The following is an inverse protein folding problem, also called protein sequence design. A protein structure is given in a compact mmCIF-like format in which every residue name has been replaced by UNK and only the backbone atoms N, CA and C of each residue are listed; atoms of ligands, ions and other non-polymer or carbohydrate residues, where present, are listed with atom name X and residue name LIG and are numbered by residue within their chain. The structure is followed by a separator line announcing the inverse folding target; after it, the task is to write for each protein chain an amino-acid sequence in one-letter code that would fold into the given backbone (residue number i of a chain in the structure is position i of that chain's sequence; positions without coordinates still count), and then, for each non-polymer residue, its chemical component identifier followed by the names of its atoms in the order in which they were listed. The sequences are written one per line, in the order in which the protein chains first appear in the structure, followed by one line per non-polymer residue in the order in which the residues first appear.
data_IF_413786522930
#
_entry.id   IF_413786522930
#
_cell.length_a   1.000
_cell.length_b   1.000
_cell.length_c   1.000
_cell.angle_alpha   90.00
_cell.angle_beta   90.00
_cell.angle_gamma   90.00
#
_symmetry.space_group_name_H-M   'P 1'
#
loop_
_entity.id
_entity.type
_entity.pdbx_description
1 polymer ?
#
# COMPACT_ATOMS: atom_id res chain seq x y z
N UNK A 1 23.24 -0.69 19.31
CA UNK A 1 22.09 -1.04 20.71
C UNK A 1 21.64 -2.09 20.31
N UNK A 2 21.93 -3.46 21.62
CA UNK A 2 21.60 -4.45 21.32
C UNK A 2 20.08 -5.07 21.88
N UNK A 3 19.25 -5.34 20.59
CA UNK A 3 17.74 -5.75 20.37
C UNK A 3 17.18 -6.63 22.16
N UNK A 4 16.25 -6.02 22.45
CA UNK A 4 15.78 -6.45 23.93
C UNK A 4 15.30 -7.45 24.17
N UNK A 5 15.05 -8.03 22.66
CA UNK A 5 14.26 -9.64 22.78
C UNK A 5 15.26 -10.39 22.21
N UNK A 6 14.59 -11.44 22.95
CA UNK A 6 15.01 -13.09 22.77
C UNK A 6 15.36 -13.54 21.32
N UNK A 7 14.17 -13.32 20.77
CA UNK A 7 13.61 -14.17 19.11
C UNK A 7 14.18 -12.82 18.60
N UNK A 8 15.36 -12.67 17.28
CA UNK A 8 15.80 -11.82 16.50
C UNK A 8 14.53 -11.71 15.18
N UNK A 9 14.74 -10.43 14.45
CA UNK A 9 13.82 -9.94 13.32
C UNK A 9 13.66 -11.12 12.36
N UNK A 10 12.26 -11.46 12.24
CA UNK A 10 12.02 -12.52 11.21
C UNK A 10 11.48 -11.55 9.67
N UNK A 11 11.92 -11.81 8.48
CA UNK A 11 11.32 -11.59 7.26
C UNK A 11 10.17 -10.76 7.45
N UNK A 12 9.14 -10.08 7.49
CA UNK A 12 7.72 -10.07 7.08
C UNK A 12 6.81 -10.27 8.31
N UNK A 13 7.58 -10.18 9.51
CA UNK A 13 7.04 -9.86 11.03
C UNK A 13 7.61 -8.09 11.71
N UNK A 14 6.47 -8.02 12.54
CA UNK A 14 6.87 -6.57 13.15
C UNK A 14 8.01 -7.20 14.08
N UNK A 15 8.38 -5.55 14.73
CA UNK A 15 9.41 -5.60 16.12
C UNK A 15 8.78 -5.62 16.76
N UNK A 16 9.78 -6.47 17.91
CA UNK A 16 9.43 -5.94 19.41
C UNK A 16 9.32 -4.89 19.92
N UNK A 17 9.92 -3.72 19.49
CA UNK A 17 10.07 -1.84 19.11
C UNK A 17 9.09 -1.58 18.74
N UNK A 18 8.30 -1.97 17.97
CA UNK A 18 6.97 -1.24 17.42
C UNK A 18 6.11 -1.20 18.49
N UNK A 19 6.13 -1.97 19.57
CA UNK A 19 5.24 -2.06 20.66
C UNK A 19 5.33 -1.24 21.84
N UNK A 20 4.56 -0.84 22.81
CA UNK A 20 5.33 -0.31 23.92
C UNK A 20 3.77 1.23 23.85
N UNK A 21 3.96 1.79 24.26
CA UNK A 21 3.23 3.53 24.64
C UNK A 21 3.33 3.95 23.15
N UNK A 22 2.21 4.48 22.67
CA UNK A 22 2.08 5.12 21.09
C UNK A 22 2.86 4.36 20.26
N UNK A 23 2.92 2.74 20.60
CA UNK A 23 2.92 1.43 19.33
C UNK A 23 1.67 0.99 19.00
N UNK A 24 1.86 -0.47 18.56
CA UNK A 24 1.07 -1.40 17.95
C UNK A 24 0.25 -1.81 18.59
N UNK A 25 -1.22 -1.96 18.02
CA UNK A 25 -1.86 -2.95 19.41
C UNK A 25 -1.45 -4.29 18.98
N UNK A 26 -1.35 -4.96 20.78
CA UNK A 26 -0.88 -6.88 20.67
C UNK A 26 -2.15 -7.08 20.49
N UNK A 27 -2.40 -7.47 19.20
CA UNK A 27 -3.52 -8.23 18.72
C UNK A 27 -3.04 -9.98 18.82
N UNK A 28 -4.07 -10.68 19.34
CA UNK A 28 -3.83 -12.38 19.27
C UNK A 28 -5.21 -12.29 18.44
N UNK A 29 -4.34 -13.66 17.81
CA UNK A 29 -5.63 -14.95 16.94
C UNK A 29 -6.47 -15.20 18.05
N UNK A 30 -8.00 -14.75 17.36
CA UNK A 30 -9.06 -15.39 18.33
C UNK A 30 -9.43 -14.21 19.14
N UNK A 31 -8.82 -13.28 19.22
CA UNK A 31 -9.25 -11.97 19.85
C UNK A 31 -10.24 -11.65 19.11
N UNK A 32 -11.44 -10.94 20.42
CA UNK A 32 -13.12 -10.45 19.01
C UNK A 32 -12.66 -8.99 19.74
N UNK A 33 -12.94 -8.30 18.52
CA UNK A 33 -12.54 -6.71 18.72
C UNK A 33 -13.91 -6.17 18.23
N UNK A 34 -14.27 -5.36 19.32
CA UNK A 34 -15.80 -4.41 18.75
C UNK A 34 -15.61 -3.23 19.43
N UNK A 35 -16.50 -2.45 19.06
CA UNK A 35 -16.83 -0.96 19.30
C UNK A 35 -17.09 -0.79 21.04
N UNK A 36 -16.53 0.25 22.22
CA UNK A 36 -17.34 0.04 23.23
C UNK A 36 -18.41 -0.21 23.00
N UNK A 37 -18.97 -0.68 24.28
CA UNK A 37 -20.57 -0.95 24.93
C UNK A 37 -21.23 -2.01 23.64
N UNK A 38 -20.81 -2.28 22.63
CA UNK A 38 -21.08 -3.34 21.72
C UNK A 38 -21.15 -4.59 22.22
N UNK A 39 -21.86 -5.90 21.25
CA UNK A 39 -21.62 -7.40 21.31
C UNK A 39 -20.67 -7.74 20.63
N UNK A 40 -19.90 -8.70 21.07
CA UNK A 40 -18.31 -9.29 20.30
C UNK A 40 -18.75 -9.17 19.28
N UNK A 41 -18.46 -8.84 18.13
CA UNK A 41 -18.45 -9.09 16.41
C UNK A 41 -16.90 -8.99 15.64
N UNK A 42 -15.77 -8.56 15.64
CA UNK A 42 -14.85 -9.04 14.85
C UNK A 42 -13.75 -10.09 15.74
N UNK A 43 -13.96 -11.49 15.15
CA UNK A 43 -13.15 -12.76 15.50
C UNK A 43 -12.00 -11.95 15.19
N UNK A 44 -10.49 -12.33 15.52
CA UNK A 44 -9.60 -11.90 14.51
C UNK A 44 -8.87 -13.87 14.00
N UNK A 45 -8.72 -14.14 12.57
CA UNK A 45 -8.26 -15.55 12.60
C UNK A 45 -7.17 -15.18 11.89
N UNK A 46 -6.20 -14.39 11.23
CA UNK A 46 -5.16 -14.27 10.39
C UNK A 46 -4.63 -13.02 10.67
N UNK A 47 -3.17 -12.69 10.20
CA UNK A 47 -2.47 -11.58 9.87
C UNK A 47 -2.55 -11.43 8.45
N UNK A 48 -2.84 -10.30 7.40
CA UNK A 48 -2.96 -9.74 6.15
C UNK A 48 -1.96 -9.44 6.00
N UNK A 49 -1.16 -8.49 6.76
CA UNK A 49 0.07 -7.65 6.38
C UNK A 49 0.06 -6.38 8.04
N UNK A 50 1.70 -6.10 7.97
CA UNK A 50 2.01 -5.22 8.63
C UNK A 50 2.74 -4.21 7.77
N UNK A 51 3.00 -2.82 8.19
CA UNK A 51 3.80 -1.55 8.12
C UNK A 51 3.67 -0.82 9.40
N UNK A 52 4.87 0.53 8.77
CA UNK A 52 5.03 1.14 9.79
C UNK A 52 4.17 2.10 10.77
N UNK A 53 2.88 2.17 10.15
CA UNK A 53 1.70 2.51 10.71
C UNK A 53 0.63 1.72 11.24
N UNK A 54 0.49 1.01 10.86
CA UNK A 54 -0.78 0.01 10.88
C UNK A 54 -0.13 -1.68 10.72
N UNK A 55 -1.09 -2.44 11.73
CA UNK A 55 -1.55 -3.87 11.53
C UNK A 55 -2.70 -3.94 10.54
N UNK A 56 -2.89 -5.17 9.78
CA UNK A 56 -4.01 -5.56 8.79
C UNK A 56 -4.35 -7.00 9.22
N UNK A 57 -5.63 -7.30 9.58
CA UNK A 57 -6.09 -8.63 10.29
C UNK A 57 -6.81 -9.01 9.50
N UNK A 58 -7.03 -10.23 9.01
CA UNK A 58 -8.35 -11.14 8.84
C UNK A 58 -9.00 -11.22 10.06
N UNK A 59 -10.58 -11.17 9.44
CA UNK A 59 -11.44 -11.42 10.77
C UNK A 59 -12.57 -11.80 10.44
N UNK A 60 -13.32 -12.60 11.19
CA UNK A 60 -14.92 -12.67 11.35
C UNK A 60 -15.99 -11.70 11.84
N UNK A 61 -16.54 -11.01 10.93
CA UNK A 61 -18.07 -10.46 11.68
C UNK A 61 -18.76 -11.44 11.91
N UNK A 62 -19.26 -11.37 13.01
CA UNK A 62 -19.95 -12.26 13.35
C UNK A 62 -21.33 -12.19 13.81
N UNK A 63 -21.63 -10.97 13.51
CA UNK A 63 -22.83 -9.90 13.40
C UNK A 63 -23.43 -10.00 12.10
N UNK A 64 -22.41 -9.80 11.07
CA UNK A 64 -23.33 -9.77 9.56
C UNK A 64 -22.49 -10.95 9.26
N UNK A 65 -21.96 -11.93 9.62
CA UNK A 65 -21.43 -13.04 9.46
C UNK A 65 -20.82 -13.05 7.75
N UNK A 66 -19.61 -12.30 8.19
CA UNK A 66 -18.57 -11.77 6.64
C UNK A 66 -17.39 -11.71 6.81
N UNK A 67 -16.54 -12.50 6.29
CA UNK A 67 -15.36 -12.09 6.50
C UNK A 67 -14.56 -10.69 6.11
N UNK A 68 -14.07 -10.08 6.80
CA UNK A 68 -13.63 -8.50 6.76
C UNK A 68 -12.03 -8.49 6.90
N UNK A 69 -11.52 -7.30 6.67
CA UNK A 69 -10.06 -6.85 6.94
C UNK A 69 -10.48 -5.73 8.23
N UNK A 70 -9.41 -6.10 9.53
CA UNK A 70 -9.45 -4.67 10.44
C UNK A 70 -8.13 -4.61 10.00
N UNK A 71 -8.06 -2.87 9.96
CA UNK A 71 -6.93 -2.00 9.90
C UNK A 71 -6.72 -1.30 11.12
N UNK A 72 -5.74 -1.97 12.07
CA UNK A 72 -5.76 -0.85 13.36
C UNK A 72 -4.60 -0.38 13.46
N UNK A 73 -4.78 1.01 13.51
CA UNK A 73 -3.35 2.31 13.74
C UNK A 73 -2.66 2.24 14.55
N UNK A 74 -1.57 2.52 14.58
CA UNK A 74 -0.29 2.72 15.69
C UNK A 74 -1.29 3.82 16.57
N UNK A 75 -0.76 3.75 17.93
CA UNK A 75 -1.29 4.87 18.50
C UNK A 75 -1.27 6.23 18.48
N UNK A 76 0.31 6.20 18.59
CA UNK A 76 0.90 8.01 17.78
C UNK A 76 0.21 8.32 16.67
N UNK A 77 -0.37 7.59 16.03
CA UNK A 77 -0.67 7.89 14.17
C UNK A 77 -2.28 8.24 14.18
N UNK A 78 -2.48 7.74 15.27
CA UNK A 78 -4.12 7.33 15.13
C UNK A 78 -4.81 9.13 15.68
N UNK A 79 -4.23 9.52 16.86
CA UNK A 79 -4.86 11.16 16.36
C UNK A 79 -4.69 12.10 15.33
N UNK A 80 -4.18 12.01 14.62
CA UNK A 80 -3.76 12.81 13.03
C UNK A 80 -4.21 11.63 11.60
N UNK A 81 -4.99 10.31 12.22
CA UNK A 81 -5.25 9.65 10.77
C UNK A 81 -6.33 10.54 10.83
N UNK A 82 -6.61 10.37 9.13
CA UNK A 82 -7.56 11.38 8.19
C UNK A 82 -8.26 9.87 7.43
N UNK A 83 -7.62 8.82 7.57
CA UNK A 83 -8.35 7.77 6.42
C UNK A 83 -9.67 7.44 6.81
N UNK A 84 -9.78 7.10 8.23
CA UNK A 84 -11.58 7.21 8.29
C UNK A 84 -12.33 8.20 7.49
N UNK A 85 -12.45 9.31 7.54
CA UNK A 85 -12.98 10.66 6.97
C UNK A 85 -12.96 10.74 5.70
N UNK A 86 -11.79 10.53 4.94
CA UNK A 86 -11.87 9.86 3.23
C UNK A 86 -12.20 8.91 3.12
N UNK A 87 -12.23 7.93 3.34
CA UNK A 87 -13.04 6.27 2.73
C UNK A 87 -14.39 6.49 3.66
N UNK A 88 -14.73 7.22 4.45
CA UNK A 88 -16.29 7.77 4.43
C UNK A 88 -17.10 8.68 3.64
N UNK A 89 -15.60 9.47 2.96
CA UNK A 89 -16.62 10.06 1.67
C UNK A 89 -16.11 9.29 0.22
N UNK A 90 -15.60 8.27 0.12
CA UNK A 90 -15.28 7.25 -1.23
C UNK A 90 -16.04 6.55 -0.85
N UNK A 91 -17.40 6.85 0.08
CA UNK A 91 -18.62 4.97 -0.17
C UNK A 91 -18.91 5.71 -1.23
N UNK A 92 -19.44 4.68 -1.98
CA UNK A 92 -20.39 4.11 -3.23
C UNK A 92 -21.61 3.95 -2.63
N UNK A 93 -22.41 3.47 -3.74
CA UNK A 93 -23.77 2.38 -3.76
C UNK A 93 -23.20 1.34 -3.75
N UNK A 94 -24.05 0.33 -2.44
CA UNK A 94 -23.51 -1.03 -2.41
C UNK A 94 -23.76 -1.54 -3.38
N UNK A 95 -24.65 -1.32 -4.18
CA UNK A 95 -24.94 -1.97 -5.52
C UNK A 95 -24.26 -2.26 -6.59
N UNK A 96 -23.34 -1.08 -7.00
CA UNK A 96 -22.17 -0.48 -7.40
C UNK A 96 -20.91 -0.07 -6.77
N UNK A 97 -20.40 -0.51 -6.19
CA UNK A 97 -19.42 -0.10 -5.32
C UNK A 97 -17.91 0.65 -6.07
N UNK A 98 -17.49 1.93 -5.83
CA UNK A 98 -16.66 1.82 -6.92
C UNK A 98 -15.13 0.65 -6.52
N UNK A 99 -14.25 1.10 -7.62
CA UNK A 99 -12.78 0.43 -7.78
C UNK A 99 -12.36 1.15 -6.67
N UNK A 100 -12.56 1.48 -5.31
CA UNK A 100 -11.80 2.02 -4.24
C UNK A 100 -11.99 1.39 -2.94
N UNK A 101 -11.07 0.59 -2.16
CA UNK A 101 -11.94 -0.03 -0.76
C UNK A 101 -12.59 1.07 0.19
N UNK A 102 -13.69 -0.32 0.18
CA UNK A 102 -15.20 0.33 0.94
C UNK A 102 -15.21 -0.11 2.60
N UNK A 103 -14.77 1.33 3.26
CA UNK A 103 -15.14 1.25 4.77
C UNK A 103 -16.72 0.37 4.80
N UNK A 104 -16.48 -0.52 5.91
CA UNK A 104 -17.22 -1.43 6.00
C UNK A 104 -17.81 -0.77 7.88
N UNK A 105 -16.97 -0.53 8.74
CA UNK A 105 -17.07 0.31 9.98
C UNK A 105 -15.61 0.87 10.35
N UNK A 106 -15.95 1.81 11.83
CA UNK A 106 -14.37 2.57 12.32
C UNK A 106 -14.79 2.93 13.46
N UNK A 107 -14.32 2.46 14.41
CA UNK A 107 -13.90 2.48 15.49
C UNK A 107 -12.84 2.67 16.23
N UNK A 108 -12.59 2.81 18.03
CA UNK A 108 -11.96 3.21 18.19
C UNK A 108 -11.52 1.87 19.46
N UNK A 109 -10.51 1.25 19.28
CA UNK A 109 -9.55 0.45 20.24
C UNK A 109 -8.71 1.31 21.48
N UNK A 110 -8.74 0.50 22.89
CA UNK A 110 -8.01 1.39 24.25
C UNK A 110 -6.97 0.06 24.63
N UNK A 111 -5.50 0.44 24.63
CA UNK A 111 -4.44 -1.09 25.19
C UNK A 111 -3.81 0.28 26.17
N UNK A 112 -2.82 -0.50 26.93
CA UNK A 112 -1.93 0.44 27.25
C UNK A 112 -0.42 0.85 26.19
N UNK A 113 -0.45 0.75 25.14
CA UNK A 113 -0.11 1.19 24.27
C UNK A 113 -0.85 2.68 23.74
N UNK A 114 -2.07 2.72 24.14
CA UNK A 114 -3.20 4.24 23.79
C UNK A 114 -4.03 3.59 23.34
N UNK A 115 -4.59 4.65 22.54
CA UNK A 115 -5.96 5.02 21.37
C UNK A 115 -5.29 4.54 20.30
N UNK A 116 -5.86 3.52 19.65
CA UNK A 116 -6.12 3.30 18.44
C UNK A 116 -7.04 3.08 17.35
N UNK A 117 -7.25 4.20 16.59
CA UNK A 117 -8.04 4.27 15.33
C UNK A 117 -8.21 2.64 14.48
N UNK A 118 -9.42 2.40 14.18
CA UNK A 118 -9.55 0.98 13.59
C UNK A 118 -10.31 0.62 12.68
N UNK A 119 -10.00 0.47 11.15
CA UNK A 119 -10.79 0.80 10.07
C UNK A 119 -11.13 -1.21 9.80
N UNK A 120 -12.33 -1.30 9.42
CA UNK A 120 -12.91 -2.49 8.83
C UNK A 120 -13.50 -2.33 7.19
N UNK A 121 -12.83 -2.92 6.63
CA UNK A 121 -12.93 -3.15 4.77
C UNK A 121 -13.10 -4.49 4.97
N UNK A 122 -13.03 -4.82 3.21
CA UNK A 122 -13.82 -5.83 2.26
C UNK A 122 -11.94 -6.17 2.48
N UNK A 123 -12.00 -7.58 2.75
CA UNK A 123 -10.58 -8.49 1.98
C UNK A 123 -10.38 -8.22 0.97
N UNK A 124 -9.30 -7.87 0.63
CA UNK A 124 -8.39 -7.53 -1.05
C UNK A 124 -7.06 -8.40 -0.94
N UNK A 125 -6.48 -8.78 -1.79
CA UNK A 125 -5.35 -9.48 -2.20
C UNK A 125 -4.75 -8.37 -3.31
N UNK A 126 -3.66 -7.59 -2.65
CA UNK A 126 -2.67 -7.14 -3.53
C UNK A 126 -2.41 -7.60 -4.96
N UNK A 127 -2.48 -6.52 -6.21
CA UNK A 127 -2.65 -6.98 -7.33
C UNK A 127 -1.19 -7.57 -7.97
N UNK A 128 -0.16 -7.38 -6.98
CA UNK A 128 1.26 -8.18 -7.87
C UNK A 128 0.56 -9.65 -7.26
N UNK A 129 0.85 -9.83 -6.19
CA UNK A 129 0.34 -11.06 -5.50
C UNK A 129 -0.35 -12.14 -6.69
N UNK A 130 -1.21 -11.60 -7.03
CA UNK A 130 -2.10 -12.05 -8.26
C UNK A 130 -0.79 -12.36 -9.54
N UNK A 131 -0.43 -10.98 -10.01
CA UNK A 131 -0.22 -10.55 -10.92
C UNK A 131 1.52 -12.09 -10.76
N UNK A 132 1.95 -12.18 -9.65
CA UNK A 132 2.81 -13.53 -9.46
C UNK A 132 2.67 -14.97 -9.56
N UNK A 133 1.17 -14.76 -9.70
CA UNK A 133 1.16 -16.31 -9.46
C UNK A 133 1.02 -17.26 -11.09
N UNK A 134 1.75 -18.43 -10.96
CA UNK A 134 1.93 -18.92 -12.40
C UNK A 134 0.89 -19.18 -12.84
N UNK A 135 1.07 -19.31 -14.23
CA UNK A 135 -0.17 -19.49 -15.38
C UNK A 135 -1.46 -18.98 -15.02
N UNK A 136 -1.32 -17.55 -14.54
CA UNK A 136 -1.84 -16.45 -14.39
C UNK A 136 -2.86 -15.92 -15.76
N UNK A 137 -3.72 -15.78 -15.83
CA UNK A 137 -4.45 -15.18 -17.10
C UNK A 137 -5.24 -13.85 -17.07
N UNK A 138 -4.86 -12.87 -16.88
CA UNK A 138 -5.82 -12.21 -17.06
C UNK A 138 -5.69 -11.10 -17.72
N UNK A 139 -7.39 -10.32 -17.92
CA UNK A 139 -7.56 -9.56 -18.80
C UNK A 139 -7.14 -7.77 -17.91
N UNK A 140 -5.64 -7.40 -18.40
CA UNK A 140 -4.96 -6.79 -18.37
C UNK A 140 -5.24 -4.83 -18.54
N UNK A 141 -6.38 -4.95 -19.88
CA UNK A 141 -6.69 -3.86 -20.41
C UNK A 141 -8.11 -3.41 -19.68
N UNK A 142 -8.83 -4.62 -18.71
CA UNK A 142 -9.72 -4.98 -18.00
C UNK A 142 -9.28 -4.05 -16.60
N UNK A 143 -8.35 -4.54 -15.86
CA UNK A 143 -7.77 -4.41 -14.91
C UNK A 143 -7.40 -3.03 -14.53
N UNK A 144 -6.53 -2.13 -15.88
CA UNK A 144 -6.06 -0.91 -15.77
C UNK A 144 -7.26 0.11 -16.32
N UNK A 145 -8.53 -0.41 -16.35
CA UNK A 145 -9.90 0.17 -16.59
C UNK A 145 -10.32 0.66 -15.49
N UNK A 146 -10.70 -0.48 -14.82
CA UNK A 146 -10.89 -0.10 -13.38
C UNK A 146 -10.16 0.14 -12.38
N UNK A 147 -9.01 0.26 -12.30
CA UNK A 147 -8.10 1.41 -11.71
C UNK A 147 -8.27 2.82 -12.17
N UNK A 148 -8.50 3.08 -13.20
CA UNK A 148 -8.45 4.73 -13.59
C UNK A 148 -9.87 4.78 -13.48
N UNK A 149 -11.03 3.84 -13.16
CA UNK A 149 -12.24 4.71 -12.88
C UNK A 149 -12.51 4.99 -11.43
N UNK A 150 -11.64 4.24 -10.52
CA UNK A 150 -11.30 4.09 -9.29
C UNK A 150 -10.27 5.67 -9.01
N UNK A 151 -9.27 5.64 -9.95
CA UNK A 151 -8.65 6.93 -9.42
C UNK A 151 -9.47 8.83 -9.89
N UNK A 152 -10.23 8.14 -10.98
CA UNK A 152 -11.02 9.03 -11.50
C UNK A 152 -12.39 9.67 -10.36
N UNK A 153 -12.91 8.37 -9.80
CA UNK A 153 -13.81 8.40 -8.75
C UNK A 153 -13.44 9.31 -7.15
N UNK A 154 -11.93 8.96 -7.12
CA UNK A 154 -11.29 9.65 -5.90
C UNK A 154 -11.10 11.23 -6.33
N UNK A 155 -10.49 11.40 -7.63
CA UNK A 155 -10.71 12.32 -7.88
C UNK A 155 -11.59 13.67 -8.23
N UNK A 156 -12.79 13.22 -8.47
CA UNK A 156 -14.23 13.45 -8.81
C UNK A 156 -14.94 13.81 -7.23
N UNK A 157 -14.37 12.96 -6.00
CA UNK A 157 -15.00 13.62 -4.63
C UNK A 157 -13.58 14.43 -3.87
N UNK A 158 -12.90 15.05 -4.89
CA UNK A 158 -12.03 16.12 -4.07
C UNK A 158 -11.00 15.37 -3.47
N UNK A 159 -10.32 14.80 -3.54
CA UNK A 159 -9.61 13.56 -2.86
C UNK A 159 -8.21 13.60 -3.78
N UNK A 160 -7.01 14.00 -2.96
CA UNK A 160 -5.75 13.33 -3.93
C UNK A 160 -5.20 12.34 -3.21
N UNK A 161 -4.88 11.18 -3.84
CA UNK A 161 -4.71 9.49 -3.46
C UNK A 161 -3.13 9.80 -1.97
N UNK A 162 -2.34 10.50 -3.30
CA UNK A 162 -0.68 10.33 -3.07
C UNK A 162 0.42 9.25 -2.36
N UNK A 163 1.02 8.91 -1.72
CA UNK A 163 1.57 8.30 -1.39
C UNK A 163 2.12 8.29 0.00
N UNK A 164 2.37 6.85 0.77
CA UNK A 164 3.22 6.73 1.94
C UNK A 164 4.67 6.93 1.76
N UNK A 165 5.72 7.05 2.58
CA UNK A 165 6.82 7.16 2.27
C UNK A 165 7.62 6.53 3.81
N UNK A 166 8.03 5.28 4.11
CA UNK A 166 8.69 5.20 5.34
C UNK A 166 9.74 6.31 5.32
N UNK A 167 9.34 7.36 6.64
CA UNK A 167 11.02 8.19 6.62
C UNK A 167 12.31 7.38 6.66
N UNK A 168 13.58 7.76 5.77
CA UNK A 168 14.42 6.43 5.46
C UNK A 168 15.02 6.24 6.59
N UNK A 169 14.50 4.85 7.33
CA UNK A 169 15.10 4.45 8.13
C UNK A 169 15.96 2.94 7.72
N UNK A 170 16.82 3.17 7.73
CA UNK A 170 18.14 2.35 7.15
C UNK A 170 17.64 1.49 6.15
N UNK A 171 18.70 1.33 5.48
CA UNK A 171 19.16 0.60 4.13
C UNK A 171 19.53 -0.92 4.33
N UNK A 172 18.51 -1.65 5.44
CA UNK A 172 19.22 -2.97 5.83
C UNK A 172 17.91 -3.51 5.80
N UNK A 173 16.86 -3.69 5.10
CA UNK A 173 15.64 -4.71 5.20
C UNK A 173 15.05 -4.07 3.81
N UNK A 174 15.23 -5.39 3.25
CA UNK A 174 14.25 -5.85 1.88
C UNK A 174 13.29 -4.74 1.03
N UNK A 175 13.71 -3.99 0.26
CA UNK A 175 12.82 -3.13 -0.77
C UNK A 175 11.90 -2.08 0.46
N UNK A 176 11.84 -0.77 -0.01
CA UNK A 176 10.93 0.18 0.34
C UNK A 176 9.51 0.10 -0.68
N UNK A 177 8.16 -0.35 -0.31
CA UNK A 177 7.27 -1.02 -0.96
C UNK A 177 6.87 0.65 -1.56
N UNK A 178 6.50 0.67 -2.69
CA UNK A 178 6.29 2.24 -3.55
C UNK A 178 4.82 2.81 -4.05
N UNK A 179 4.40 3.36 -2.69
CA UNK A 179 2.81 4.26 -3.53
C UNK A 179 2.20 4.20 -4.83
N UNK A 180 0.74 4.28 -5.06
CA UNK A 180 0.38 3.88 -5.89
C UNK A 180 0.94 3.51 -7.55
N UNK A 181 1.16 1.86 -6.71
CA UNK A 181 1.37 0.54 -7.71
C UNK A 181 1.06 -0.37 -7.46
N UNK A 182 1.14 -1.67 -8.02
CA UNK A 182 0.31 -2.88 -8.20
C UNK A 182 -0.06 -3.24 -7.04
N UNK A 183 0.24 -2.83 -5.48
CA UNK A 183 0.46 -3.09 -4.14
C UNK A 183 -0.95 -2.29 -3.73
N UNK A 184 -0.66 -1.12 -3.98
CA UNK A 184 -1.99 -0.71 -3.48
C UNK A 184 -3.27 -0.52 -4.46
N UNK A 185 -3.27 -1.63 -5.33
CA UNK A 185 -4.39 -1.66 -6.12
C UNK A 185 -4.59 -3.39 -5.45
N UNK A 186 -5.58 -3.69 -5.16
CA UNK A 186 -6.04 -4.93 -4.87
C UNK A 186 -7.51 -5.70 -5.83
N UNK A 187 -7.45 -6.96 -5.74
CA UNK A 187 -8.27 -7.40 -6.13
C UNK A 187 -9.32 -7.97 -5.14
N UNK A 188 -10.50 -8.32 -5.16
CA UNK A 188 -11.53 -8.51 -4.56
C UNK A 188 -11.25 -10.40 -4.32
N UNK A 189 -11.25 -10.94 -3.25
CA UNK A 189 -11.60 -12.89 -3.20
C UNK A 189 -13.33 -12.78 -3.69
N UNK A 190 -13.73 -13.40 -4.18
CA UNK A 190 -14.69 -13.78 -4.83
C UNK A 190 -15.51 -14.71 -3.46
N UNK A 191 -16.48 -14.54 -3.20
CA UNK A 191 -17.41 -16.12 -2.08
C UNK A 191 -15.97 -16.26 -0.89
N UNK A 192 -15.03 -14.99 -0.47
CA UNK A 192 -14.50 -15.47 0.79
C UNK A 192 -15.62 -15.78 1.72
N UNK A 193 -16.94 -15.53 1.50
CA UNK A 193 -17.37 -15.44 3.25
C UNK A 193 -17.87 -17.47 3.12
N UNK A 194 -18.16 -17.85 1.98
CA UNK A 194 -18.17 -19.51 1.71
C UNK A 194 -17.01 -20.35 2.43
N UNK A 195 -16.03 -19.90 2.85
CA UNK A 195 -14.90 -20.80 3.15
C UNK A 195 -15.41 -20.33 4.88
N UNK A 196 -15.13 -21.74 5.33
CA UNK A 196 -14.80 -21.33 7.34
C UNK A 196 -12.94 -20.93 7.37
N UNK A 197 -12.73 -20.98 8.80
CA UNK A 197 -11.39 -20.13 9.10
C UNK A 197 -10.59 -21.64 8.58
N UNK A 198 -10.91 -22.64 8.64
CA UNK A 198 -10.07 -23.57 8.74
C UNK A 198 -9.78 -24.07 7.35
N UNK A 199 -11.23 -23.81 6.19
CA UNK A 199 -10.73 -23.65 5.11
C UNK A 199 -9.91 -23.04 4.42
N UNK A 200 -9.56 -21.79 4.82
CA UNK A 200 -8.62 -20.75 4.54
C UNK A 200 -7.40 -21.10 4.92
N UNK A 201 -6.78 -21.56 6.44
CA UNK A 201 -5.85 -21.88 6.68
C UNK A 201 -5.14 -23.13 6.09
N UNK A 202 -6.22 -23.97 5.62
CA UNK A 202 -5.99 -25.16 5.30
C UNK A 202 -5.31 -25.09 3.35
N UNK A 203 -5.96 -23.84 3.02
CA UNK A 203 -5.67 -23.51 1.16
C UNK A 203 -4.13 -22.89 1.31
N UNK A 204 -4.61 -21.81 2.35
CA UNK A 204 -3.09 -20.71 2.24
C UNK A 204 -1.88 -21.31 3.48
N UNK A 205 -2.26 -22.17 4.32
CA UNK A 205 -1.26 -22.28 5.27
C UNK A 205 -1.86 -22.16 6.58
N UNK A 206 -1.67 -22.89 7.72
CA UNK A 206 -1.79 -21.99 8.94
C UNK A 206 -1.27 -20.89 9.72
N UNK A 207 -1.38 -20.22 10.54
CA UNK A 207 -0.60 -19.31 10.86
C UNK A 207 0.45 -19.56 11.80
N UNK A 208 1.51 -19.23 11.44
CA UNK A 208 3.00 -19.45 11.92
C UNK A 208 3.20 -18.22 13.02
N UNK A 209 3.30 -19.00 14.24
CA UNK A 209 3.37 -18.14 15.84
C UNK A 209 4.85 -18.28 16.21
N UNK A 210 5.42 -17.18 16.41
CA UNK A 210 6.90 -16.60 16.99
C UNK A 210 6.42 -16.04 18.39
N UNK A 211 6.50 -16.79 19.87
CA UNK A 211 7.12 -16.10 20.70
C UNK A 211 7.74 -15.28 21.06
N UNK A 212 7.31 -13.94 21.24
CA UNK A 212 7.66 -12.55 21.50
C UNK A 212 8.16 -12.82 23.23
N UNK A 213 9.77 -12.73 23.56
CA UNK A 213 9.95 -12.46 24.79
C UNK A 213 11.27 -11.22 24.79
N UNK A 214 10.81 -10.62 26.04
CA UNK A 214 11.77 -9.70 26.43
C UNK A 214 12.56 -10.47 27.42
N UNK A 215 14.12 -9.46 27.43
CA UNK A 215 14.63 -9.68 28.82
C UNK A 215 14.79 -8.80 29.93
N UNK A 216 14.14 -7.59 28.91
CA UNK A 216 14.30 -5.96 29.92
C UNK A 216 13.13 -5.84 30.24
N UNK A 217 13.19 -6.04 32.05
CA UNK A 217 12.08 -6.14 32.56
C UNK A 217 11.26 -4.43 32.80
N UNK A 218 11.80 -4.12 32.14
CA UNK A 218 11.14 -1.99 32.02
C UNK A 218 9.83 -2.55 31.31
N UNK A 219 10.25 -3.22 30.23
CA UNK A 219 8.68 -3.43 29.23
C UNK A 219 7.49 -4.21 29.74
N UNK A 220 6.27 -3.44 29.59
CA UNK A 220 4.76 -4.23 30.09
C UNK A 220 4.96 -5.20 29.55
N UNK A 221 4.76 -6.71 29.39
CA UNK A 221 3.96 -7.35 29.37
C UNK A 221 2.58 -7.19 28.82
N UNK A 222 1.72 -6.51 28.71
CA UNK A 222 1.10 -6.34 28.20
C UNK A 222 0.72 -5.40 26.85
N UNK A 223 1.78 -4.65 26.94
CA UNK A 223 2.30 -4.05 25.14
C UNK A 223 2.43 -4.74 24.73
N UNK A 224 2.92 -5.68 24.23
CA UNK A 224 2.66 -7.06 23.08
C UNK A 224 2.31 -7.82 23.17
N UNK A 225 2.21 -8.64 21.90
CA UNK A 225 1.39 -9.79 21.84
C UNK A 225 2.38 -10.96 22.59
N UNK A 226 1.60 -11.65 23.12
CA UNK A 226 3.13 -13.33 23.59
C UNK A 226 4.07 -14.02 22.29
N UNK A 227 2.97 -13.67 21.61
CA UNK A 227 3.64 -14.17 20.09
C UNK A 227 3.52 -12.87 18.83
N UNK A 228 4.05 -13.36 17.88
CA UNK A 228 4.02 -12.63 16.50
C UNK A 228 4.05 -13.75 15.83
N UNK A 229 3.08 -12.82 14.51
CA UNK A 229 2.51 -14.31 13.61
C UNK A 229 3.02 -13.78 11.90
N UNK A 230 3.20 -14.51 11.32
CA UNK A 230 3.43 -13.90 9.74
C UNK A 230 2.23 -13.44 8.66
N UNK A 231 2.50 -12.39 8.13
CA UNK A 231 1.10 -12.45 7.21
C UNK A 231 1.06 -13.92 6.58
N UNK A 232 -0.68 -13.69 5.97
CA UNK A 232 -1.51 -15.01 5.44
C UNK A 232 -1.05 -14.91 4.17
N UNK A 233 -0.70 -15.79 3.17
CA UNK A 233 -0.10 -16.02 1.86
C UNK A 233 -1.96 -16.27 1.42
N UNK A 234 -2.46 -15.08 0.90
CA UNK A 234 -3.51 -15.21 0.29
C UNK A 234 -3.36 -15.53 -0.80
N UNK A 235 -2.68 -15.63 -1.84
CA UNK A 235 -2.19 -16.00 -3.19
C UNK A 235 -2.04 -17.51 -3.00
N UNK A 236 -2.04 -18.05 -2.59
CA UNK A 236 -2.16 -19.30 -2.36
C UNK A 236 -3.60 -20.22 -2.20
N UNK A 237 -4.28 -19.46 -1.38
CA UNK A 237 -5.62 -19.80 -1.18
C UNK A 237 -6.01 -19.50 -3.00
N UNK A 238 -6.13 -17.77 -3.50
CA UNK A 238 -6.34 -18.10 -4.60
C UNK A 238 -5.85 -18.85 -5.67
N UNK A 239 -4.93 -19.57 -5.76
CA UNK A 239 -3.94 -20.30 -6.70
C UNK A 239 -4.38 -21.63 -6.48
N UNK A 240 -5.33 -22.15 -5.52
CA UNK A 240 -6.05 -23.47 -5.29
C UNK A 240 -7.56 -23.61 -5.92
N UNK A 241 -8.09 -22.34 -6.46
CA UNK A 241 -9.34 -22.72 -7.06
C UNK A 241 -9.05 -21.48 -8.42
N UNK A 242 -7.90 -21.55 -9.23
CA UNK A 242 -7.65 -20.00 -9.98
C UNK A 242 -8.34 -20.31 -11.31
N UNK A 243 -8.99 -21.39 -11.63
CA UNK A 243 -9.84 -21.51 -13.23
C UNK A 243 -11.02 -20.71 -13.02
N UNK A 244 -11.54 -20.76 -11.66
CA UNK A 244 -12.98 -20.17 -11.36
C UNK A 244 -13.01 -18.73 -11.44
N UNK A 245 -11.45 -18.37 -10.82
CA UNK A 245 -11.46 -16.77 -10.18
C UNK A 245 -11.08 -16.10 -11.87
N UNK A 246 -10.22 -16.62 -12.48
CA UNK A 246 -9.83 -16.02 -13.69
C UNK A 246 -10.39 -16.00 -14.86
N UNK A 247 -11.65 -16.97 -14.66
CA UNK A 247 -12.96 -16.91 -15.50
C UNK A 247 -14.01 -15.83 -15.53
N UNK A 248 -14.08 -15.55 -14.10
CA UNK A 248 -14.78 -13.90 -13.37
C UNK A 248 -13.72 -13.03 -14.02
N UNK A 249 -14.21 -11.77 -14.76
CA UNK A 249 -13.41 -10.27 -14.40
C UNK A 249 -12.91 -9.97 -12.86
N UNK A 250 -11.60 -10.10 -12.65
CA UNK A 250 -11.65 -9.31 -11.55
C UNK A 250 -11.89 -8.28 -10.95
N UNK A 251 -12.56 -8.15 -9.74
CA UNK A 251 -12.87 -6.52 -9.44
C UNK A 251 -11.86 -5.75 -8.68
N UNK A 252 -11.21 -4.92 -9.15
CA UNK A 252 -10.11 -4.02 -8.47
C UNK A 252 -10.98 -3.40 -7.58
N UNK A 253 -9.99 -2.68 -6.40
CA UNK A 253 -9.97 -1.69 -5.38
C UNK A 253 -8.81 -0.45 -5.72
N UNK A 254 -9.14 0.46 -5.66
CA UNK A 254 -7.80 1.40 -5.01
C UNK A 254 -7.62 0.93 -3.38
N UNK A 255 -6.74 0.57 -2.88
CA UNK A 255 -6.14 0.30 -1.37
C UNK A 255 -5.23 2.17 -0.99
N UNK A 256 -5.42 1.67 0.48
CA UNK A 256 -4.42 2.52 1.27
C UNK A 256 -4.32 3.78 1.26
N UNK A 257 -5.71 4.34 1.69
CA UNK A 257 -5.95 6.00 1.77
C UNK A 257 -5.22 6.73 2.77
N UNK A 258 -4.04 6.35 3.45
CA UNK A 258 -3.65 6.58 4.66
C UNK A 258 -2.98 8.00 4.56
N UNK A 259 -2.16 8.18 3.57
CA UNK A 259 -1.52 9.94 3.46
C UNK A 259 -2.55 10.60 2.06
N UNK A 260 -3.73 10.05 1.52
CA UNK A 260 -4.56 10.71 1.14
C UNK A 260 -4.74 12.07 1.60
N UNK A 261 -5.49 12.78 0.88
CA UNK A 261 -5.76 14.41 1.50
C UNK A 261 -6.80 15.28 0.72
N UNK A 262 -7.87 15.82 1.45
CA UNK A 262 -8.50 16.53 0.43
C UNK A 262 -7.84 17.82 -0.13
N UNK A 263 -8.43 17.81 -1.08
CA UNK A 263 -7.46 18.71 -2.50
C UNK A 263 -7.58 20.05 -2.58
N UNK A 264 -8.54 20.20 -1.46
CA UNK A 264 -8.92 21.41 -1.06
C UNK A 264 -8.44 22.30 0.42
N UNK A 265 -7.51 21.55 0.64
CA UNK A 265 -6.43 22.01 1.90
C UNK A 265 -5.36 22.60 1.22
N UNK A 266 -5.01 23.68 1.86
CA UNK A 266 -3.56 24.31 1.37
C UNK A 266 -2.68 24.75 2.40
N UNK A 267 -1.51 24.47 2.37
CA UNK A 267 -0.54 23.75 1.15
C UNK A 267 -1.24 22.11 1.09
N UNK A 268 -0.83 21.76 0.51
CA UNK A 268 -0.83 20.06 0.29
C UNK A 268 0.29 19.54 1.81
N UNK A 269 -0.16 18.43 2.05
CA UNK A 269 0.67 17.94 2.96
C UNK A 269 2.16 16.99 1.96
N UNK A 270 2.91 16.63 2.73
CA UNK A 270 4.74 16.28 2.47
C UNK A 270 3.98 15.44 1.08
N UNK A 271 4.20 15.29 0.07
CA UNK A 271 4.18 14.27 -1.12
C UNK A 271 5.38 13.25 -0.52
N UNK A 272 4.84 11.90 -0.14
CA UNK A 272 5.51 10.72 0.37
C UNK A 272 5.52 9.44 -0.87
N UNK A 273 4.96 9.79 -2.17
CA UNK A 273 4.68 8.61 -3.32
C UNK A 273 6.84 8.32 -3.95
N UNK A 274 6.97 7.45 -3.91
CA UNK A 274 7.86 6.73 -3.67
C UNK A 274 9.09 7.13 -5.42
N UNK A 275 9.91 7.37 -5.44
CA UNK A 275 10.96 8.14 -6.53
C UNK A 275 10.63 7.13 -7.43
N UNK A 276 10.80 6.03 -7.95
CA UNK A 276 10.35 6.02 -9.63
C UNK A 276 8.80 6.09 -9.53
N UNK A 277 7.98 6.49 -9.14
CA UNK A 277 6.26 6.72 -9.07
C UNK A 277 6.11 8.75 -8.98
N UNK A 278 7.44 9.06 -8.50
CA UNK A 278 6.78 10.49 -7.94
C UNK A 278 6.61 11.33 -8.93
N UNK A 279 5.85 12.13 -8.88
CA UNK A 279 5.66 13.19 -10.33
C UNK A 279 6.71 13.85 -10.68
N UNK A 280 7.32 14.73 -12.04
CA UNK A 280 8.37 15.15 -11.91
C UNK A 280 8.46 16.95 -11.15
N UNK A 281 6.91 17.31 -11.02
CA UNK A 281 6.74 18.53 -10.22
C UNK A 281 7.42 18.20 -8.64
N UNK A 282 6.94 17.66 -8.17
CA UNK A 282 7.64 16.77 -7.05
C UNK A 282 8.98 16.67 -6.47
N UNK A 283 9.51 15.74 -7.50
CA UNK A 283 10.64 15.07 -7.72
C UNK A 283 11.49 15.86 -7.97
N UNK A 284 11.42 17.08 -9.23
CA UNK A 284 12.46 17.95 -9.07
C UNK A 284 12.94 18.75 -8.02
N UNK A 285 11.85 19.59 -7.37
CA UNK A 285 12.91 20.42 -6.24
C UNK A 285 13.14 19.65 -4.77
N UNK A 286 12.65 18.43 -4.75
CA UNK A 286 13.16 17.59 -4.07
C UNK A 286 14.77 17.02 -4.08
N UNK A 287 14.73 16.62 -5.43
CA UNK A 287 16.16 16.68 -5.98
C UNK A 287 17.34 17.53 -6.16
N UNK A 288 16.90 18.66 -6.65
CA UNK A 288 17.64 19.71 -7.48
C UNK A 288 17.66 20.92 -6.17
N UNK A 289 16.49 20.87 -4.89
CA UNK A 289 16.70 22.16 -4.07
C UNK A 289 16.51 21.57 -2.81
N UNK A 290 16.33 20.06 -2.62
CA UNK A 290 15.99 19.48 -0.89
C UNK A 290 14.87 19.62 -0.88
N UNK A 291 13.90 20.41 -1.25
CA UNK A 291 12.80 20.77 -0.92
C UNK A 291 11.53 19.63 -1.03
N UNK A 292 11.09 19.06 0.49
CA UNK A 292 10.05 18.33 0.38
C UNK A 292 8.75 18.59 0.49
N UNK A 293 8.72 20.18 0.55
CA UNK A 293 7.33 20.42 0.77
C UNK A 293 7.52 20.93 -0.49
N UNK A 294 7.02 20.34 -1.38
CA UNK A 294 6.74 21.07 -3.48
C UNK A 294 5.42 20.69 -2.92
N UNK A 295 4.77 21.81 -3.42
CA UNK A 295 3.11 21.52 -3.71
C UNK A 295 2.91 20.70 -4.46
N UNK A 296 1.84 19.95 -4.23
CA UNK A 296 1.67 18.72 -5.22
C UNK A 296 -0.43 18.57 -5.60
N UNK A 297 -0.99 18.00 -6.46
CA UNK A 297 -2.20 18.09 -6.20
C UNK A 297 -2.37 16.35 -6.65
N UNK A 298 -3.61 16.41 -7.15
CA UNK A 298 -4.40 15.01 -8.22
C UNK A 298 -3.39 14.63 -8.93
N UNK A 299 -2.70 15.51 -9.85
CA UNK A 299 -2.15 15.41 -11.60
C UNK A 299 -1.22 14.56 -11.00
N UNK A 300 -0.46 14.43 -9.43
CA UNK A 300 1.13 13.81 -9.44
C UNK A 300 0.25 12.16 -9.34
N UNK A 301 -0.77 12.08 -8.97
CA UNK A 301 -1.50 10.70 -9.00
C UNK A 301 -1.69 10.11 -10.42
N UNK A 302 -2.18 10.86 -11.43
CA UNK A 302 -2.39 11.01 -12.85
C UNK A 302 -0.63 9.93 -13.29
N UNK A 303 0.32 10.82 -13.14
CA UNK A 303 1.66 10.57 -13.77
C UNK A 303 2.08 8.97 -12.53
N UNK A 304 1.59 9.07 -11.52
CA UNK A 304 2.33 7.72 -10.32
C UNK A 304 0.91 6.57 -11.55
N UNK A 305 0.15 6.84 -11.60
CA UNK A 305 -0.96 5.43 -11.94
C UNK A 305 -0.21 5.30 -13.58
N UNK A 306 0.37 6.32 -14.43
CA UNK A 306 1.08 6.17 -15.78
C UNK A 306 2.34 4.62 -15.17
N UNK A 307 3.04 5.03 -14.81
CA UNK A 307 3.71 4.29 -13.97
C UNK A 307 3.53 2.93 -13.57
N UNK A 308 2.47 2.96 -12.96
CA UNK A 308 1.61 1.98 -12.47
C UNK A 308 1.16 0.94 -13.95
N UNK A 309 0.65 1.41 -14.17
CA UNK A 309 0.01 0.88 -15.80
C UNK A 309 1.37 0.38 -16.76
N UNK A 310 2.34 0.96 -16.45
CA UNK A 310 3.47 0.37 -17.41
C UNK A 310 4.16 -0.72 -16.79
N UNK A 311 3.89 -0.81 -15.46
CA UNK A 311 4.45 -1.68 -14.61
C UNK A 311 3.53 -3.38 -14.76
N UNK A 312 1.98 -3.02 -14.76
CA UNK A 312 0.96 -4.09 -14.78
C UNK A 312 1.16 -4.65 -16.64
N UNK A 313 1.12 -3.87 -17.11
CA UNK A 313 1.12 -4.23 -18.52
C UNK A 313 2.24 -5.09 -19.01
N UNK A 314 3.88 -4.54 -18.37
CA UNK A 314 5.06 -5.00 -18.88
C UNK A 314 6.31 -5.08 -17.61
N UNK A 315 5.70 -5.74 -16.78
CA UNK A 315 5.68 -6.93 -15.69
C UNK A 315 7.34 -5.62 -14.73
N UNK A 316 7.72 -4.67 -14.98
CA UNK A 316 8.57 -3.67 -14.71
C UNK A 316 8.34 -2.35 -14.09
N UNK A 317 8.97 -1.78 -13.38
CA UNK A 317 8.32 -0.19 -12.83
C UNK A 317 9.67 0.56 -14.20
N UNK A 318 9.17 1.65 -14.86
CA UNK A 318 9.46 1.75 -15.84
C UNK A 318 10.89 3.20 -15.31
N UNK A 319 10.87 3.41 -14.30
CA UNK A 319 12.17 4.53 -13.71
C UNK A 319 12.61 3.58 -12.93
N UNK A 320 12.54 2.65 -12.16
CA UNK A 320 12.65 1.39 -11.65
C UNK A 320 14.53 1.60 -10.70
N UNK A 321 15.08 1.63 -12.24
CA UNK A 321 16.37 1.52 -12.26
C UNK A 321 17.67 2.88 -12.16
N UNK A 322 16.40 3.99 -11.66
CA UNK A 322 16.78 5.45 -11.88
C UNK A 322 16.95 6.19 -10.88
N UNK A 323 18.42 7.41 -10.34
CA UNK A 323 17.88 7.97 -8.74
C UNK A 323 18.69 9.31 -9.06
N UNK A 324 18.51 10.17 -8.38
CA UNK A 324 19.10 11.20 -8.32
C UNK A 324 19.13 12.08 -9.70
N UNK A 325 19.91 12.86 -10.28
CA UNK A 325 19.91 13.70 -11.40
C UNK A 325 19.81 12.54 -12.88
N UNK A 326 20.05 11.54 -12.41
CA UNK A 326 19.78 10.64 -13.91
C UNK A 326 18.59 10.07 -13.84
N UNK A 327 17.49 10.08 -12.66
CA UNK A 327 15.97 10.22 -12.88
C UNK A 327 15.22 11.05 -13.35
N UNK A 328 15.67 12.35 -13.22
CA UNK A 328 15.38 13.53 -13.62
C UNK A 328 15.50 13.55 -15.10
N UNK A 329 16.60 12.85 -15.50
CA UNK A 329 17.39 12.63 -17.18
C UNK A 329 16.17 12.05 -17.65
N UNK A 330 16.11 10.80 -17.07
CA UNK A 330 15.49 9.66 -17.36
C UNK A 330 13.78 9.90 -18.27
N UNK A 331 13.37 10.94 -16.86
CA UNK A 331 11.87 11.86 -17.50
C UNK A 331 11.62 12.33 -18.43
N UNK A 332 12.57 13.13 -18.55
CA UNK A 332 12.42 14.78 -19.35
C UNK A 332 13.10 13.72 -21.14
N UNK A 333 14.04 12.87 -20.95
CA UNK A 333 14.25 12.06 -22.58
C UNK A 333 12.61 10.90 -22.78
N UNK A 334 12.36 10.59 -21.60
CA UNK A 334 10.90 10.00 -21.82
C UNK A 334 10.24 10.92 -22.45
N UNK A 335 9.68 11.98 -22.06
CA UNK A 335 8.47 13.65 -22.46
C UNK A 335 8.97 13.48 -23.03
N UNK A 336 10.30 13.91 -23.63
CA UNK A 336 10.77 14.93 -24.87
C UNK A 336 11.67 16.17 -25.22
N UNK A 337 11.18 16.23 -23.42
CA UNK A 337 11.95 17.39 -23.36
C UNK A 337 12.13 17.95 -21.44
N UNK A 338 12.72 18.78 -21.05
CA UNK A 338 13.15 19.37 -19.91
C UNK A 338 12.42 20.33 -19.49
N UNK A 339 11.69 20.72 -18.48
CA UNK A 339 11.52 21.72 -17.78
C UNK A 339 12.47 22.83 -18.31
N UNK A 340 12.63 24.63 -18.46
CA UNK A 340 13.26 25.46 -18.17
C UNK A 340 13.92 25.37 -17.17
N UNK A 341 13.33 25.48 -16.16
CA UNK A 341 14.04 25.61 -14.58
C UNK A 341 14.98 24.27 -14.23
N UNK A 342 14.87 22.98 -15.09
CA UNK A 342 15.49 21.86 -15.56
C UNK A 342 16.85 21.81 -15.99
N UNK A 343 16.72 22.78 -16.58
CA UNK A 343 17.99 22.84 -17.85
C UNK A 343 19.20 23.99 -17.68
N UNK A 344 18.41 24.63 -16.63
CA UNK A 344 19.59 25.49 -15.19
C UNK A 344 20.14 24.49 -14.43
N UNK A 345 19.53 23.74 -13.76
CA UNK A 345 19.70 22.92 -12.98
C UNK A 345 20.55 21.63 -13.56
N UNK A 346 20.42 21.00 -14.55
CA UNK A 346 21.34 20.25 -15.33
C UNK A 346 23.10 20.64 -15.84
N UNK A 347 22.92 22.06 -16.05
CA UNK A 347 23.88 22.98 -16.50
C UNK A 347 24.52 23.21 -15.09
N UNK A 348 24.06 22.94 -14.27
CA UNK A 348 24.72 23.04 -13.08
C UNK A 348 25.75 21.67 -12.09
N UNK A 349 25.47 20.91 -12.67
CA UNK A 349 25.99 19.29 -12.60
C UNK A 349 26.59 19.02 -13.48
N UNK A 350 26.20 19.32 -15.07
CA UNK A 350 27.26 18.66 -15.98
C UNK A 350 27.51 19.45 -16.89
N UNK A 351 28.69 19.84 -17.39
CA UNK A 351 29.33 20.52 -18.66
C UNK A 351 28.61 20.20 -20.06
N UNK A 352 27.70 18.76 -20.20
CA UNK A 352 27.35 17.97 -21.27
C UNK A 352 26.16 18.71 -21.49
N UNK A 353 25.54 18.95 -22.94
CA UNK A 353 24.69 19.91 -22.89
C UNK A 353 23.58 18.33 -22.81
N UNK A 354 22.18 18.42 -22.53
CA UNK A 354 21.14 17.23 -22.50
C UNK A 354 20.59 17.91 -23.62
N UNK A 355 20.25 17.05 -24.89
CA UNK A 355 19.60 17.44 -25.93
C UNK A 355 18.58 16.34 -26.09
N UNK A 356 17.11 16.69 -26.11
CA UNK A 356 15.97 15.58 -25.95
C UNK A 356 15.51 15.95 -27.51
N UNK A 357 15.39 15.16 -28.41
CA UNK A 357 14.07 15.49 -29.73
C UNK A 357 13.05 14.52 -29.58
N UNK A 358 12.17 14.44 -30.36
CA UNK A 358 10.91 13.44 -30.87
C UNK A 358 11.21 12.25 -30.76
N UNK A 359 12.25 12.11 -31.64
CA UNK A 359 13.28 10.97 -32.46
C UNK A 359 13.63 10.38 -31.30
N UNK A 360 14.20 10.32 -30.62
CA UNK A 360 15.50 10.22 -29.70
C UNK A 360 13.87 9.80 -28.43
N UNK A 361 13.26 10.16 -28.10
CA UNK A 361 12.39 9.83 -27.08
C UNK A 361 11.31 8.90 -27.62
N UNK A 362 10.89 8.44 -28.78
CA UNK A 362 10.14 7.71 -29.28
C UNK A 362 10.61 6.03 -29.51
N UNK A 363 12.13 6.82 -29.72
CA UNK A 363 13.15 5.59 -29.88
C UNK A 363 12.98 4.83 -28.42
N UNK A 364 13.56 5.83 -27.91
CA UNK A 364 13.30 4.83 -26.10
C UNK A 364 12.32 4.38 -25.68
N UNK A 365 11.12 4.93 -25.89
CA UNK A 365 9.83 4.69 -25.26
C UNK A 365 9.48 3.11 -26.48
N UNK A 366 9.93 2.97 -27.61
CA UNK A 366 9.81 1.79 -28.15
C UNK A 366 11.04 0.20 -27.22
N UNK A 367 11.83 1.25 -27.16
CA UNK A 367 13.07 0.25 -26.42
C UNK A 367 12.58 -0.31 -25.20
N UNK A 368 12.03 0.99 -24.26
CA UNK A 368 11.40 0.90 -22.82
C UNK A 368 10.34 -0.16 -23.15
N UNK A 369 9.27 -0.01 -23.95
CA UNK A 369 8.29 -1.01 -24.30
C UNK A 369 8.88 -2.54 -24.65
N UNK A 370 10.35 -2.57 -25.61
CA UNK A 370 10.70 -3.95 -25.98
C UNK A 370 11.49 -4.44 -24.49
N UNK A 371 11.78 -3.66 -23.19
CA UNK A 371 12.37 -4.10 -22.71
C UNK A 371 11.53 -4.69 -21.51
N UNK A 372 10.44 -3.88 -20.90
CA UNK A 372 9.02 -4.57 -20.13
C UNK A 372 8.41 -5.56 -20.66
N UNK A 373 8.24 -5.73 -21.67
CA UNK A 373 8.01 -7.19 -22.37
C UNK A 373 9.14 -8.67 -22.28
N UNK A 374 9.91 -8.28 -21.86
CA UNK A 374 10.73 -9.63 -21.01
C UNK A 374 10.61 -10.08 -19.83
N UNK A 375 9.75 -8.83 -19.06
CA UNK A 375 9.40 -9.07 -17.80
C UNK A 375 7.34 -9.77 -17.46
N UNK A 376 7.00 -9.23 -18.75
CA UNK A 376 5.58 -10.10 -18.51
C UNK A 376 5.39 -11.12 -19.32
#
# INVERSE_FOLDING_TARGET
MIDPFVFIVVEDMEEGTDYGPGGLFPVKLGDVLSPEGTVPRYRISAKLGHGSYSTVWLARDLVARRTVAVKIVRASESATSREAAILKRLRGPASDPPAVIQLLDSFTLTSVNGIHHTLVTEPVIPLECLLKLPGIQVNTRSLVRQALKGLAFIHERGIAHGGESPVISNFLSSQPLPDIYPSNIGVVIPDLDSFSEVDIWDKSGPPTIVPLVTYDPAYDVASFPPYLTHALDLGRLLASYVPDFTAREPRVRILDLGCAYFAEETPSPPCHTPLPFTAPEVAFPMMAHGKRDAPWDRRADIWAMGCTICQIAGGGIIFGDFSGANLLDAMAALCGGAPADWTTYFASISDKPRVYTPEASDALWAATVAHLQRWG
#
